data_IF_787428065401
#
_entry.id   IF_787428065401
#
_cell.length_a   1.000
_cell.length_b   1.000
_cell.length_c   1.000
_cell.angle_alpha   90.00
_cell.angle_beta   90.00
_cell.angle_gamma   90.00
#
_symmetry.space_group_name_H-M   'P 1'
#
loop_
_entity.id
_entity.type
_entity.pdbx_description
1 polymer ?
#
# COMPACT_ATOMS: atom_id res chain seq x y z
N UNK A 1 -27.35 12.92 3.98
CA UNK A 1 -27.02 14.22 4.57
C UNK A 1 -25.94 14.85 5.73
N UNK A 2 -26.90 14.17 6.82
CA UNK A 2 -25.77 14.76 7.94
C UNK A 2 -24.80 13.82 8.04
N UNK A 3 -24.58 12.59 7.55
CA UNK A 3 -22.96 11.93 7.66
C UNK A 3 -21.90 12.51 6.71
N UNK A 4 -22.30 13.21 5.55
CA UNK A 4 -21.63 13.51 4.17
C UNK A 4 -21.45 14.93 4.67
N UNK A 5 -21.48 15.63 5.72
CA UNK A 5 -21.55 16.94 6.19
C UNK A 5 -20.59 16.91 7.45
N UNK A 6 -20.49 15.59 8.29
CA UNK A 6 -19.46 15.69 9.48
C UNK A 6 -18.13 15.15 8.67
N UNK A 7 -18.11 14.23 7.35
CA UNK A 7 -16.54 13.67 7.26
C UNK A 7 -16.49 14.68 6.43
N UNK A 8 -16.75 15.33 5.76
CA UNK A 8 -16.22 16.56 4.70
C UNK A 8 -15.50 17.75 5.84
N UNK A 9 -16.07 17.68 7.15
CA UNK A 9 -15.41 18.36 7.85
C UNK A 9 -14.39 18.38 8.56
N UNK A 10 -13.93 16.44 8.26
CA UNK A 10 -13.30 15.97 8.99
C UNK A 10 -13.02 15.40 10.48
N UNK A 11 -14.10 15.30 11.20
CA UNK A 11 -14.55 14.73 12.00
C UNK A 11 -15.68 12.88 11.59
N UNK A 12 -15.29 12.73 12.62
CA UNK A 12 -15.98 11.30 12.46
C UNK A 12 -17.65 10.92 12.56
N UNK A 13 -17.96 10.40 12.12
CA UNK A 13 -19.26 10.03 12.29
C UNK A 13 -19.72 8.62 12.57
N UNK A 14 -20.58 8.21 13.40
CA UNK A 14 -20.48 6.76 14.33
C UNK A 14 -22.37 6.82 14.13
N UNK A 15 -22.60 5.67 13.05
CA UNK A 15 -24.12 5.22 12.87
C UNK A 15 -24.55 3.91 13.61
N UNK A 16 -25.39 4.51 14.65
CA UNK A 16 -25.44 3.69 15.70
C UNK A 16 -27.09 3.17 16.09
N UNK A 17 -27.64 2.34 16.70
CA UNK A 17 -28.54 2.03 17.63
C UNK A 17 -29.11 1.01 16.34
N UNK A 18 -30.17 -0.02 16.79
CA UNK A 18 -31.15 -1.11 15.79
C UNK A 18 -30.55 -1.47 14.78
N UNK A 19 -29.31 -1.36 14.37
CA UNK A 19 -28.20 -1.66 13.37
C UNK A 19 -28.72 -3.37 12.89
N UNK A 20 -28.10 -4.36 13.78
CA UNK A 20 -28.51 -5.92 13.42
C UNK A 20 -29.39 -6.27 14.95
N UNK A 21 -30.22 -5.48 15.31
CA UNK A 21 -31.30 -5.63 16.93
C UNK A 21 -31.70 -7.25 16.44
N UNK A 22 -32.42 -7.59 15.53
CA UNK A 22 -32.86 -8.71 15.41
C UNK A 22 -31.84 -10.42 16.06
N UNK A 23 -30.93 -9.42 15.63
CA UNK A 23 -29.62 -10.98 16.38
C UNK A 23 -29.06 -10.47 17.80
N UNK A 24 -29.94 -10.25 18.69
CA UNK A 24 -29.89 -10.04 19.95
C UNK A 24 -30.28 -11.52 20.30
N UNK A 25 -31.24 -11.96 19.07
CA UNK A 25 -32.16 -13.48 19.84
C UNK A 25 -31.88 -14.52 18.14
N UNK A 26 -31.50 -14.03 17.10
CA UNK A 26 -31.33 -14.29 16.24
C UNK A 26 -30.14 -14.85 15.86
N UNK A 27 -29.39 -16.27 14.80
CA UNK A 27 -28.00 -16.07 14.68
C UNK A 27 -27.80 -15.06 13.57
N UNK A 28 -28.48 -14.79 12.85
CA UNK A 28 -28.63 -13.98 11.41
C UNK A 28 -29.92 -12.57 11.34
N UNK A 29 -29.07 -11.78 10.24
CA UNK A 29 -30.16 -10.32 10.51
C UNK A 29 -31.29 -10.54 9.97
N UNK A 30 -32.19 -9.48 9.81
CA UNK A 30 -33.33 -9.27 8.83
C UNK A 30 -32.72 -8.77 7.34
N UNK A 31 -33.08 -8.64 6.55
CA UNK A 31 -32.48 -8.14 5.07
C UNK A 31 -32.76 -6.62 5.29
N UNK A 32 -33.97 -5.97 5.98
CA UNK A 32 -33.43 -4.49 6.29
C UNK A 32 -32.44 -3.83 7.02
N UNK A 33 -32.19 -4.94 7.80
CA UNK A 33 -31.04 -4.52 8.61
C UNK A 33 -29.95 -5.01 7.62
N UNK A 34 -29.55 -5.93 7.17
CA UNK A 34 -28.39 -5.73 6.44
C UNK A 34 -28.44 -4.91 5.73
N UNK A 35 -29.54 -4.18 4.95
CA UNK A 35 -29.32 -3.15 4.31
C UNK A 35 -29.42 -1.71 4.95
N UNK A 36 -29.60 -1.87 5.97
CA UNK A 36 -29.67 -0.28 6.97
C UNK A 36 -28.07 0.06 6.96
N UNK A 37 -27.23 -1.31 7.55
CA UNK A 37 -25.60 -1.35 7.49
C UNK A 37 -25.37 -1.08 6.38
N UNK A 38 -25.63 -1.44 4.83
CA UNK A 38 -24.67 -1.37 4.04
C UNK A 38 -24.99 0.17 3.81
N UNK A 39 -26.46 0.81 3.54
CA UNK A 39 -26.40 2.12 3.35
C UNK A 39 -25.61 2.64 4.46
N UNK A 40 -25.41 2.69 5.78
CA UNK A 40 -24.80 3.38 6.55
C UNK A 40 -22.79 3.78 5.93
N UNK A 41 -23.09 2.29 5.41
CA UNK A 41 -21.60 2.20 4.26
C UNK A 41 -21.59 3.31 3.01
N UNK A 42 -22.71 2.96 2.46
CA UNK A 42 -22.61 3.75 0.89
C UNK A 42 -23.08 5.04 1.11
N UNK A 43 -23.68 5.56 2.47
CA UNK A 43 -23.37 7.39 3.18
C UNK A 43 -22.23 7.72 2.91
N UNK A 44 -21.02 7.00 3.61
CA UNK A 44 -19.74 7.34 3.98
C UNK A 44 -19.86 7.32 5.36
N UNK A 45 -20.52 6.44 6.74
CA UNK A 45 -20.54 6.96 7.94
C UNK A 45 -18.67 6.63 8.57
N UNK A 46 -18.30 7.01 8.99
CA UNK A 46 -16.73 6.46 9.26
C UNK A 46 -16.65 5.25 10.30
N UNK A 47 -17.71 4.81 10.91
CA UNK A 47 -18.14 3.96 11.94
C UNK A 47 -19.40 3.42 12.11
N UNK A 48 -19.43 2.13 12.20
CA UNK A 48 -20.67 1.44 12.62
C UNK A 48 -20.73 0.92 14.00
N UNK A 49 -21.61 0.86 15.20
CA UNK A 49 -21.89 0.22 16.00
C UNK A 49 -23.00 -0.70 15.90
N UNK A 50 -22.49 -1.98 16.61
CA UNK A 50 -23.73 -2.32 17.75
C UNK A 50 -23.83 -2.26 19.15
N UNK A 51 -25.22 -2.50 19.60
CA UNK A 51 -25.10 -1.87 21.24
C UNK A 51 -25.51 -3.11 21.80
N UNK A 52 -27.02 -3.50 21.90
CA UNK A 52 -27.67 -4.71 23.11
C UNK A 52 -27.25 -6.35 21.70
N UNK A 53 -27.21 -5.82 20.76
CA UNK A 53 -26.58 -7.18 20.21
C UNK A 53 -25.16 -7.83 20.65
N UNK A 54 -24.23 -7.15 21.00
CA UNK A 54 -22.67 -7.64 21.94
C UNK A 54 -23.00 -7.25 23.14
N UNK A 55 -23.63 -6.93 23.56
CA UNK A 55 -23.99 -6.11 25.01
C UNK A 55 -24.98 -7.26 25.77
N UNK A 56 -25.86 -8.10 25.20
CA UNK A 56 -26.87 -8.63 26.16
C UNK A 56 -27.53 -9.39 25.25
N UNK A 57 -26.75 -9.65 23.93
CA UNK A 57 -27.45 -10.59 22.63
C UNK A 57 -26.83 -12.35 22.96
N UNK A 58 -27.66 -12.98 22.57
CA UNK A 58 -27.02 -14.30 22.56
C UNK A 58 -25.95 -14.73 21.22
N UNK A 59 -25.84 -13.84 20.26
CA UNK A 59 -24.92 -14.04 19.17
C UNK A 59 -23.62 -13.12 19.07
N UNK A 60 -23.11 -11.99 19.90
CA UNK A 60 -22.54 -11.35 20.03
C UNK A 60 -21.50 -11.51 18.80
N UNK A 61 -20.60 -12.52 18.86
CA UNK A 61 -19.72 -12.89 18.15
C UNK A 61 -19.90 -12.73 16.39
N UNK A 62 -21.01 -13.34 16.71
CA UNK A 62 -22.07 -13.38 14.77
C UNK A 62 -22.46 -12.55 14.59
N UNK A 63 -22.83 -11.26 15.16
CA UNK A 63 -23.45 -9.78 14.71
C UNK A 63 -22.17 -9.62 14.14
N UNK A 64 -20.84 -9.37 15.47
CA UNK A 64 -19.88 -8.02 14.54
C UNK A 64 -19.22 -9.35 13.41
N UNK A 65 -19.31 -10.17 13.38
CA UNK A 65 -18.61 -11.27 11.94
C UNK A 65 -19.50 -10.25 10.54
N UNK A 66 -21.05 -10.76 11.19
CA UNK A 66 -22.10 -10.20 10.07
C UNK A 66 -21.71 -8.80 9.48
N UNK A 67 -21.82 -7.96 10.67
CA UNK A 67 -21.71 -6.34 10.41
C UNK A 67 -20.36 -6.22 9.24
N UNK A 68 -19.16 -6.73 9.94
CA UNK A 68 -18.21 -6.69 9.42
C UNK A 68 -18.07 -7.23 7.62
N UNK A 69 -18.94 -8.40 7.41
CA UNK A 69 -19.21 -8.91 5.95
C UNK A 69 -19.98 -8.27 5.30
N UNK A 70 -21.37 -7.52 5.89
CA UNK A 70 -21.69 -6.75 5.39
C UNK A 70 -20.71 -5.48 4.98
N UNK A 71 -19.88 -4.70 5.79
CA UNK A 71 -18.78 -3.83 5.56
C UNK A 71 -18.24 -3.88 3.92
N UNK A 72 -17.18 -5.14 4.57
CA UNK A 72 -16.18 -5.17 3.58
C UNK A 72 -16.87 -5.52 1.68
N UNK A 73 -18.19 -6.44 1.88
CA UNK A 73 -18.82 -6.42 0.83
C UNK A 73 -19.27 -5.26 -0.07
N UNK A 74 -19.96 -4.14 0.75
CA UNK A 74 -20.46 -2.93 0.75
C UNK A 74 -19.49 -1.98 0.13
N UNK A 75 -17.93 -2.14 0.60
CA UNK A 75 -17.04 -1.26 0.47
C UNK A 75 -16.61 -1.99 -1.35
N UNK A 76 -16.99 -3.01 -1.37
CA UNK A 76 -16.33 -3.45 -2.68
C UNK A 76 -17.10 -3.20 -3.89
N UNK A 77 -18.08 -2.70 -3.63
CA UNK A 77 -18.99 -2.16 -4.58
C UNK A 77 -19.32 -0.65 -5.01
N UNK A 78 -18.54 0.05 -3.69
CA UNK A 78 -18.20 1.48 -3.75
C UNK A 78 -16.80 1.92 -5.04
N UNK A 79 -17.26 2.52 -5.98
CA UNK A 79 -16.28 3.51 -7.08
C UNK A 79 -15.37 4.29 -6.15
N UNK A 80 -14.78 3.85 -5.49
CA UNK A 80 -14.41 5.61 -4.60
C UNK A 80 -13.38 5.98 -5.27
N UNK A 81 -13.19 6.05 -6.64
CA UNK A 81 -12.24 6.91 -7.69
C UNK A 81 -13.27 7.78 -8.06
N UNK A 82 -14.94 7.68 -8.35
CA UNK A 82 -15.74 8.26 -8.78
C UNK A 82 -15.73 9.13 -7.64
N UNK A 83 -16.42 8.68 -6.67
CA UNK A 83 -16.63 9.17 -5.58
C UNK A 83 -15.57 10.56 -4.99
N UNK A 84 -14.18 10.24 -5.09
CA UNK A 84 -13.00 11.35 -4.71
C UNK A 84 -13.26 12.71 -5.65
N UNK A 85 -13.41 12.22 -7.05
CA UNK A 85 -13.77 13.32 -8.46
C UNK A 85 -14.96 13.88 -7.78
N UNK A 86 -16.19 13.94 -7.54
CA UNK A 86 -17.61 14.33 -7.22
C UNK A 86 -17.24 15.53 -5.90
N UNK A 87 -16.03 15.26 -5.03
CA UNK A 87 -15.69 16.00 -3.97
C UNK A 87 -14.70 17.03 -4.67
N UNK A 88 -14.45 17.48 -5.77
CA UNK A 88 -13.20 18.24 -6.36
C UNK A 88 -14.02 19.27 -6.34
N UNK A 89 -14.48 19.80 -5.69
CA UNK A 89 -14.87 21.59 -5.54
C UNK A 89 -15.11 22.10 -4.10
N UNK A 90 -15.80 21.43 -3.50
CA UNK A 90 -15.90 21.12 -2.06
C UNK A 90 -14.77 21.88 -0.47
N UNK A 91 -13.71 22.12 -1.13
CA UNK A 91 -12.37 22.05 -0.72
C UNK A 91 -12.21 23.62 -0.02
N UNK A 92 -12.69 23.36 1.18
CA UNK A 92 -11.80 24.63 2.03
C UNK A 92 -10.10 24.96 1.47
N UNK A 93 -10.20 26.16 1.59
CA UNK A 93 -8.58 26.95 1.04
C UNK A 93 -8.23 27.17 1.82
N UNK A 94 -7.12 26.09 2.50
CA UNK A 94 -5.84 25.85 3.69
C UNK A 94 -5.40 24.77 3.25
N UNK A 95 -4.07 24.96 3.53
CA UNK A 95 -2.52 24.53 2.77
C UNK A 95 -2.85 22.75 3.63
N UNK A 96 -3.38 22.36 4.61
CA UNK A 96 -3.90 20.97 4.63
C UNK A 96 -5.04 20.33 3.65
N UNK A 97 -5.68 21.32 3.66
CA UNK A 97 -7.03 20.21 2.68
C UNK A 97 -6.07 20.24 1.22
N UNK A 98 -5.17 20.97 0.98
CA UNK A 98 -4.51 21.22 -0.44
C UNK A 98 -3.61 20.36 -0.31
N UNK A 99 -3.29 19.95 0.27
CA UNK A 99 -1.86 19.00 0.55
C UNK A 99 -3.07 17.59 0.72
N UNK A 100 -3.55 17.27 1.26
CA UNK A 100 -4.55 16.00 1.60
C UNK A 100 -5.51 15.70 0.23
N UNK A 101 -5.81 16.82 -0.32
CA UNK A 101 -6.53 16.48 -1.42
C UNK A 101 -5.12 15.61 -2.95
N UNK A 102 -4.11 16.98 -2.74
CA UNK A 102 -3.13 16.39 -3.19
C UNK A 102 -2.57 15.06 -3.24
N UNK A 103 -2.00 14.85 -2.04
CA UNK A 103 -2.26 12.87 -1.05
C UNK A 103 -3.03 12.46 -2.20
N UNK A 104 -4.02 12.52 -1.90
CA UNK A 104 -5.03 11.37 -2.74
C UNK A 104 -4.88 11.08 -3.97
N UNK A 105 -4.93 12.74 -4.86
CA UNK A 105 -5.06 12.45 -6.09
C UNK A 105 -3.42 11.89 -6.74
N UNK A 106 -2.52 12.06 -6.32
CA UNK A 106 -1.00 11.27 -6.42
C UNK A 106 -1.18 10.07 -6.20
N UNK A 107 -1.62 9.59 -4.86
CA UNK A 107 -2.12 8.23 -4.67
C UNK A 107 -2.79 7.36 -5.56
N UNK A 108 -4.14 7.63 -6.26
CA UNK A 108 -4.95 7.67 -7.17
C UNK A 108 -4.09 7.36 -8.44
N UNK A 109 -3.07 8.57 -9.08
CA UNK A 109 -2.83 8.68 -10.37
C UNK A 109 -1.69 7.89 -10.66
N UNK A 110 -0.77 7.44 -9.20
CA UNK A 110 0.06 6.69 -9.39
C UNK A 110 -0.24 4.94 -8.66
N UNK A 111 -1.42 4.69 -8.66
CA UNK A 111 -1.75 3.69 -8.29
C UNK A 111 -0.87 3.17 -6.64
N UNK A 112 -0.42 3.78 -6.02
CA UNK A 112 0.15 3.66 -4.88
C UNK A 112 -0.57 2.79 -3.73
N UNK A 113 0.04 1.67 -2.98
CA UNK A 113 -0.30 0.48 -2.45
C UNK A 113 -1.08 1.24 -1.23
N UNK A 114 -0.64 2.36 -0.64
CA UNK A 114 -0.96 3.18 0.81
C UNK A 114 -0.42 4.78 0.57
N UNK A 115 -1.21 5.22 1.21
CA UNK A 115 -1.02 6.63 1.71
C UNK A 115 -0.41 6.91 3.32
N UNK A 116 0.95 7.05 3.72
CA UNK A 116 1.43 6.61 4.88
C UNK A 116 0.89 8.18 5.66
N UNK A 117 0.98 8.43 6.31
CA UNK A 117 0.39 9.76 7.39
C UNK A 117 1.43 9.93 8.61
N UNK A 118 2.50 11.06 8.61
CA UNK A 118 3.12 10.80 10.53
C UNK A 118 2.46 12.03 10.81
N UNK A 119 1.83 11.62 11.81
CA UNK A 119 0.74 12.63 12.77
C UNK A 119 0.73 13.12 14.31
N UNK A 120 0.91 13.49 15.35
CA UNK A 120 0.81 13.75 16.36
C UNK A 120 -0.34 13.58 17.13
N UNK A 121 -1.52 14.57 16.44
CA UNK A 121 -2.88 14.86 16.85
C UNK A 121 -3.93 13.65 16.14
N UNK A 122 -3.38 13.18 15.02
CA UNK A 122 -4.31 12.74 14.17
C UNK A 122 -4.70 13.26 13.38
N UNK A 123 -4.85 14.46 12.98
CA UNK A 123 -5.23 15.59 12.18
C UNK A 123 -5.40 15.09 11.02
N UNK A 124 -3.75 15.03 10.39
CA UNK A 124 -3.30 14.17 8.98
C UNK A 124 -4.19 13.13 8.54
N UNK A 125 -4.04 12.08 9.00
CA UNK A 125 -4.72 10.88 9.03
C UNK A 125 -6.16 11.18 8.30
N UNK A 126 -7.10 11.89 9.30
CA UNK A 126 -8.34 12.18 9.34
C UNK A 126 -8.61 13.42 8.18
N UNK A 127 -7.94 14.37 7.96
CA UNK A 127 -8.28 14.89 6.85
C UNK A 127 -7.77 14.35 5.74
N UNK A 128 -6.71 13.23 5.58
CA UNK A 128 -6.77 12.12 4.10
C UNK A 128 -8.32 11.06 4.29
N UNK A 129 -8.26 10.80 5.36
CA UNK A 129 -9.32 10.39 5.60
C UNK A 129 -11.30 10.61 5.36
N UNK A 130 -11.09 11.66 5.29
CA UNK A 130 -12.48 12.95 4.88
C UNK A 130 -12.40 12.57 3.04
N UNK A 131 -11.42 12.24 2.04
CA UNK A 131 -11.43 12.08 0.78
C UNK A 131 -11.82 10.71 0.59
N UNK A 132 -12.23 9.61 1.52
CA UNK A 132 -12.52 8.60 1.46
C UNK A 132 -11.52 7.56 0.41
N UNK A 133 -9.91 7.88 0.22
CA UNK A 133 -9.44 7.52 -0.92
C UNK A 133 -9.43 5.56 -0.67
N UNK A 134 -9.42 4.84 -1.98
CA UNK A 134 -9.38 3.31 -2.45
C UNK A 134 -8.23 2.88 -1.11
N UNK A 135 -7.19 3.66 -1.27
CA UNK A 135 -5.88 2.97 -0.65
C UNK A 135 -5.85 2.53 0.75
N UNK A 136 -5.70 1.97 2.02
CA UNK A 136 -5.48 2.30 2.84
C UNK A 136 -4.90 3.29 3.11
N UNK A 137 -4.97 3.60 4.57
CA UNK A 137 -4.25 5.36 5.07
C UNK A 137 -3.43 4.45 6.18
N UNK A 138 -2.40 4.40 6.79
CA UNK A 138 -1.45 4.26 7.49
C UNK A 138 -1.07 5.17 8.23
N UNK A 139 -1.76 5.11 9.84
CA UNK A 139 -1.49 6.66 10.37
C UNK A 139 -0.76 6.09 11.41
N UNK A 140 0.89 6.81 11.60
CA UNK A 140 1.68 6.54 12.03
C UNK A 140 2.01 8.03 13.40
N UNK A 141 1.66 7.60 14.42
CA UNK A 141 1.95 8.28 15.83
C UNK A 141 2.67 8.10 16.77
N UNK A 142 3.11 8.57 17.19
CA UNK A 142 3.99 8.64 18.60
C UNK A 142 3.42 8.33 20.16
N UNK A 143 2.13 8.82 19.77
CA UNK A 143 1.28 9.11 21.09
C UNK A 143 0.40 8.05 21.07
N UNK A 144 0.01 7.48 22.34
CA UNK A 144 -0.54 6.40 22.51
C UNK A 144 -2.50 6.72 22.77
N UNK A 145 -3.00 7.87 22.65
CA UNK A 145 -4.14 8.40 22.41
C UNK A 145 -4.81 8.56 21.51
N UNK A 146 -3.50 9.24 20.33
CA UNK A 146 -4.27 9.08 19.29
C UNK A 146 -3.94 8.03 18.20
N UNK A 147 -2.96 7.16 18.33
CA UNK A 147 -3.18 5.92 17.93
C UNK A 147 -4.48 4.80 18.27
N UNK A 148 -4.90 4.95 19.32
CA UNK A 148 -6.74 4.94 19.72
C UNK A 148 -7.72 5.62 18.87
N UNK A 149 -7.74 6.76 19.18
CA UNK A 149 -8.65 7.42 18.33
C UNK A 149 -8.76 7.55 17.05
N UNK A 150 -7.56 7.23 15.84
CA UNK A 150 -7.61 6.92 14.41
C UNK A 150 -8.40 5.59 14.39
N UNK A 151 -8.06 4.64 15.12
CA UNK A 151 -9.12 3.26 14.98
C UNK A 151 -10.65 3.79 14.67
N UNK A 152 -11.10 5.16 14.89
CA UNK A 152 -12.14 5.51 14.62
C UNK A 152 -12.66 6.41 13.33
N UNK A 153 -11.53 6.16 12.57
CA UNK A 153 -11.16 7.46 11.29
C UNK A 153 -11.19 5.88 9.83
N UNK A 154 -11.94 6.65 9.07
CA UNK A 154 -12.42 5.39 8.13
C UNK A 154 -10.82 5.35 6.92
N UNK A 155 -10.76 3.76 6.79
CA UNK A 155 -9.58 3.41 6.54
C UNK A 155 -8.70 4.01 6.91
N UNK A 156 -8.02 4.56 7.81
CA UNK A 156 -6.91 4.25 8.88
C UNK A 156 -6.63 3.10 9.80
N UNK A 157 -5.66 2.76 9.46
CA UNK A 157 -4.62 1.48 9.86
C UNK A 157 -3.58 2.29 10.77
N UNK A 158 -3.93 2.64 12.25
CA UNK A 158 -2.72 3.49 13.39
C UNK A 158 -1.45 2.09 13.63
N UNK A 159 -0.75 3.46 13.13
CA UNK A 159 0.84 2.59 13.88
C UNK A 159 1.18 3.47 14.84
N UNK A 160 1.49 2.50 16.01
CA UNK A 160 2.84 3.46 16.99
C UNK A 160 4.16 3.27 16.89
N UNK A 161 5.02 4.22 16.86
CA UNK A 161 5.95 4.92 16.04
C UNK A 161 6.78 4.74 17.19
N UNK A 162 8.03 5.20 16.77
CA UNK A 162 9.38 6.23 18.02
C UNK A 162 9.76 6.82 17.66
N UNK A 163 9.81 8.64 18.65
CA UNK A 163 10.18 9.32 18.39
C UNK A 163 11.52 9.25 17.43
N UNK A 164 11.61 10.41 16.22
CA UNK A 164 13.16 10.19 15.14
C UNK A 164 12.84 12.10 15.39
N UNK A 165 14.28 12.06 15.59
CA UNK A 165 15.13 13.43 15.73
C UNK A 165 15.10 14.08 14.35
N UNK A 166 15.00 13.55 13.12
CA UNK A 166 15.19 13.60 12.03
C UNK A 166 13.82 13.45 10.78
N UNK A 167 14.07 14.18 9.77
CA UNK A 167 12.88 13.78 8.77
C UNK A 167 12.94 12.67 7.91
N UNK A 168 14.45 12.14 7.86
CA UNK A 168 14.82 10.90 7.20
C UNK A 168 14.56 9.90 7.79
N UNK A 169 15.00 9.91 8.89
CA UNK A 169 14.85 8.73 10.27
C UNK A 169 13.38 8.74 10.62
N UNK A 170 12.52 9.64 10.76
CA UNK A 170 10.77 9.45 10.38
C UNK A 170 10.24 9.01 9.42
N UNK A 171 10.68 9.17 8.06
CA UNK A 171 9.80 8.56 7.17
C UNK A 171 10.46 7.17 7.06
N UNK A 172 11.87 6.72 7.19
CA UNK A 172 11.89 5.45 7.19
C UNK A 172 11.56 4.37 8.20
N UNK A 173 11.73 4.96 9.19
CA UNK A 173 10.89 4.47 10.53
C UNK A 173 9.34 4.08 10.21
N UNK A 174 8.69 4.90 10.08
CA UNK A 174 7.37 5.30 9.51
C UNK A 174 6.80 4.11 8.37
N UNK A 175 7.79 3.93 7.38
CA UNK A 175 7.69 3.05 6.19
C UNK A 175 8.20 1.70 6.94
N UNK A 176 9.20 1.43 7.78
CA UNK A 176 9.44 0.37 8.38
C UNK A 176 8.34 -0.44 9.22
N UNK A 177 7.30 0.43 10.26
CA UNK A 177 6.65 0.01 11.17
C UNK A 177 5.17 -0.32 10.29
N UNK A 178 5.16 0.25 9.05
CA UNK A 178 3.97 0.26 7.87
C UNK A 178 4.01 -0.90 7.50
N UNK A 179 5.43 -1.64 6.94
CA UNK A 179 5.51 -3.35 6.38
C UNK A 179 5.67 -3.87 7.62
N UNK A 180 5.99 -4.08 9.01
CA UNK A 180 5.62 -5.11 10.04
C UNK A 180 4.69 -4.93 10.27
N UNK A 181 3.83 -3.57 9.87
CA UNK A 181 1.91 -4.06 9.90
C UNK A 181 1.32 -4.62 8.81
N UNK A 182 2.07 -5.21 8.00
CA UNK A 182 1.70 -6.20 6.68
C UNK A 182 0.87 -5.46 6.03
N UNK A 183 0.40 -3.88 5.89
CA UNK A 183 -0.33 -3.26 5.03
C UNK A 183 0.73 -2.77 3.85
N UNK A 184 1.73 -2.85 3.36
CA UNK A 184 2.15 -2.89 2.52
C UNK A 184 4.19 -3.46 2.73
N UNK A 185 4.33 -4.04 1.70
CA UNK A 185 5.42 -4.71 1.24
C UNK A 185 6.76 -4.43 0.42
N UNK A 186 8.19 -4.30 0.39
CA UNK A 186 9.19 -4.15 -0.53
C UNK A 186 8.61 -4.07 -1.83
N UNK A 187 9.33 -3.10 -2.62
CA UNK A 187 9.01 -2.50 -4.31
C UNK A 187 7.05 -1.72 -4.05
N UNK A 188 6.47 -1.98 -3.18
CA UNK A 188 5.05 -1.15 -2.78
C UNK A 188 5.21 0.70 -3.12
N UNK A 189 4.52 1.29 -4.07
CA UNK A 189 4.83 2.33 -4.01
C UNK A 189 3.82 3.02 -3.19
N UNK A 190 4.37 4.23 -2.28
CA UNK A 190 3.36 4.81 -1.27
C UNK A 190 3.94 6.32 -1.09
N UNK A 191 2.19 6.68 -0.67
CA UNK A 191 2.66 8.28 -1.09
C UNK A 191 2.79 8.86 0.67
N UNK A 192 3.66 9.35 1.22
CA UNK A 192 3.74 9.89 2.72
C UNK A 192 3.65 11.52 2.53
N UNK A 193 3.07 11.52 3.91
CA UNK A 193 2.39 13.17 4.11
C UNK A 193 2.87 13.43 5.32
N UNK A 194 3.16 14.37 6.05
CA UNK A 194 3.75 14.78 7.11
C UNK A 194 3.54 16.87 7.37
N UNK A 195 3.50 17.06 8.77
CA UNK A 195 3.85 18.50 8.92
C UNK A 195 5.00 18.44 9.42
N UNK A 196 5.86 19.69 8.92
CA UNK A 196 7.27 19.95 8.94
C UNK A 196 7.40 21.34 9.30
N UNK A 197 7.88 21.81 9.95
CA UNK A 197 8.89 21.32 11.16
C UNK A 197 8.32 20.35 12.06
N UNK A 198 8.54 19.28 12.24
CA UNK A 198 8.38 18.25 12.95
C UNK A 198 7.86 18.95 14.90
N UNK A 199 6.76 17.98 15.09
CA UNK A 199 6.07 18.73 16.38
C UNK A 199 5.05 19.97 16.63
N UNK A 200 4.71 20.49 15.56
CA UNK A 200 4.29 21.69 15.37
C UNK A 200 2.32 21.48 15.18
N UNK A 201 1.74 20.61 15.59
CA UNK A 201 0.47 20.56 15.37
C UNK A 201 -0.85 21.45 14.32
N UNK A 202 -0.92 20.75 13.37
CA UNK A 202 -1.82 21.14 12.45
C UNK A 202 -1.33 21.70 11.32
N UNK A 203 -0.29 21.43 10.62
CA UNK A 203 0.52 22.07 9.72
C UNK A 203 0.67 20.55 9.03
N UNK A 204 -0.09 19.91 8.35
CA UNK A 204 0.14 19.12 6.85
C UNK A 204 0.50 19.83 5.62
N UNK A 205 1.64 19.97 5.27
CA UNK A 205 2.68 20.65 4.02
C UNK A 205 3.40 20.01 3.47
N UNK A 206 3.66 18.63 3.34
CA UNK A 206 4.54 18.00 2.62
C UNK A 206 3.88 16.42 2.61
N UNK A 207 4.53 16.10 0.53
CA UNK A 207 3.72 15.62 0.04
C UNK A 207 5.12 14.59 -0.55
N UNK A 208 5.82 13.46 0.15
CA UNK A 208 6.52 12.52 -0.67
C UNK A 208 6.04 11.46 -1.23
N UNK A 209 6.53 10.82 -2.24
CA UNK A 209 6.41 9.83 -3.05
C UNK A 209 7.60 8.55 -2.92
N UNK A 210 7.65 7.74 -2.50
CA UNK A 210 8.76 7.08 -2.15
C UNK A 210 7.98 5.37 -2.55
N UNK A 211 9.08 4.53 -2.85
CA UNK A 211 8.72 2.85 -2.98
C UNK A 211 9.45 2.41 -0.97
N UNK A 212 8.36 1.34 -0.71
CA UNK A 212 8.96 0.87 0.04
C UNK A 212 9.93 -0.48 -0.19
N UNK A 213 10.94 -0.41 0.92
CA UNK A 213 12.17 -1.06 1.03
C UNK A 213 13.57 -0.06 0.27
N UNK A 214 14.46 -0.71 0.58
CA UNK A 214 15.55 -0.32 -0.01
C UNK A 214 15.47 -0.61 -2.15
N UNK A 215 14.69 -0.42 -3.00
CA UNK A 215 15.09 -0.29 -4.29
C UNK A 215 16.31 0.10 -4.58
N UNK A 216 16.96 -0.68 -5.21
CA UNK A 216 18.35 -0.91 -5.90
C UNK A 216 18.15 -0.59 -7.65
N UNK A 217 17.06 -0.64 -8.19
CA UNK A 217 17.07 -0.69 -9.59
C UNK A 217 15.53 -0.55 -10.24
N UNK A 218 15.31 -0.06 -11.03
CA UNK A 218 13.66 0.33 -11.77
C UNK A 218 14.22 -0.30 -13.17
N UNK A 219 13.15 -0.86 -14.23
CA UNK A 219 12.69 -0.93 -15.24
C UNK A 219 11.44 -1.56 -15.35
N UNK A 220 11.16 -2.13 -16.65
CA UNK A 220 9.75 -3.02 -17.06
C UNK A 220 9.59 -4.06 -16.64
N UNK A 221 8.67 -4.73 -15.92
CA UNK A 221 8.50 -6.03 -15.17
C UNK A 221 7.66 -6.79 -16.56
N UNK A 222 8.29 -8.02 -16.94
CA UNK A 222 7.79 -9.10 -17.18
C UNK A 222 7.68 -10.12 -17.59
N UNK A 223 6.33 -10.58 -16.92
CA UNK A 223 5.46 -11.70 -16.41
C UNK A 223 5.34 -11.55 -15.00
N UNK A 224 4.85 -12.54 -14.45
CA UNK A 224 4.45 -12.32 -13.00
C UNK A 224 5.43 -13.04 -12.10
N UNK A 225 6.03 -12.45 -10.58
CA UNK A 225 7.23 -13.46 -9.91
C UNK A 225 7.77 -12.03 -8.86
N UNK A 226 8.00 -12.53 -7.69
CA UNK A 226 8.65 -12.28 -6.63
C UNK A 226 9.48 -13.14 -6.34
N UNK A 227 11.23 -12.87 -6.83
CA UNK A 227 11.92 -14.02 -6.01
C UNK A 227 13.24 -13.39 -5.72
N UNK A 228 13.53 -14.21 -4.79
CA UNK A 228 14.31 -14.36 -3.96
C UNK A 228 16.10 -14.83 -3.82
N UNK A 229 17.00 -14.47 -4.68
CA UNK A 229 17.62 -15.11 -5.02
C UNK A 229 19.51 -14.72 -5.29
N UNK A 230 20.34 -15.58 -5.22
CA UNK A 230 21.81 -15.23 -5.71
C UNK A 230 21.86 -14.30 -7.31
N UNK A 231 22.74 -13.14 -7.46
CA UNK A 231 22.92 -12.98 -8.84
C UNK A 231 24.42 -13.12 -9.27
N UNK A 232 24.13 -13.33 -10.75
CA UNK A 232 25.17 -13.53 -11.12
C UNK A 232 24.90 -12.56 -12.16
N UNK A 233 26.24 -11.52 -12.28
CA UNK A 233 26.22 -10.75 -13.37
C UNK A 233 27.55 -10.76 -14.17
N UNK A 234 27.02 -10.78 -15.56
CA UNK A 234 27.78 -10.41 -16.74
C UNK A 234 27.95 -9.73 -17.02
N UNK A 235 29.25 -9.11 -17.96
CA UNK A 235 29.48 -7.96 -19.26
C UNK A 235 29.45 -8.85 -19.97
N UNK A 236 29.60 -9.94 -20.44
CA UNK A 236 29.38 -10.68 -21.49
C UNK A 236 28.69 -12.32 -21.70
N UNK A 237 28.56 -12.72 -22.87
CA UNK A 237 27.94 -13.78 -23.00
C UNK A 237 28.88 -14.91 -22.42
N UNK A 238 29.58 -14.49 -22.69
CA UNK A 238 31.11 -15.91 -22.31
C UNK A 238 31.47 -16.03 -20.80
N UNK A 239 31.18 -14.81 -19.78
CA UNK A 239 31.70 -14.84 -18.90
C UNK A 239 29.83 -15.66 -18.36
N UNK A 240 28.49 -14.88 -18.42
CA UNK A 240 27.53 -15.19 -18.12
C UNK A 240 27.56 -16.59 -18.28
N UNK A 241 27.87 -17.72 -19.58
CA UNK A 241 28.41 -19.30 -19.76
C UNK A 241 29.33 -19.64 -18.39
N UNK A 242 30.23 -19.07 -18.40
CA UNK A 242 31.19 -19.71 -17.29
C UNK A 242 30.99 -19.40 -15.51
N UNK A 243 30.28 -18.36 -15.43
CA UNK A 243 30.18 -17.88 -13.62
C UNK A 243 28.40 -18.40 -12.97
N UNK A 244 27.39 -18.36 -13.92
CA UNK A 244 26.42 -18.86 -13.90
C UNK A 244 25.84 -20.26 -13.21
N UNK A 245 25.63 -20.03 -12.02
CA UNK A 245 24.53 -20.93 -10.84
C UNK A 245 23.53 -21.62 -11.48
N UNK A 246 22.81 -22.71 -11.64
CA UNK A 246 21.70 -22.92 -11.45
C UNK A 246 20.75 -22.16 -10.69
N UNK A 247 19.46 -21.23 -10.77
CA UNK A 247 18.76 -20.60 -9.28
C UNK A 247 19.20 -19.35 -9.18
N UNK A 248 20.34 -18.85 -9.86
CA UNK A 248 20.77 -17.15 -9.93
C UNK A 248 19.72 -16.62 -10.46
N UNK A 249 20.17 -15.27 -10.10
CA UNK A 249 19.35 -14.10 -11.58
C UNK A 249 20.18 -13.82 -12.35
N UNK A 250 19.82 -14.03 -13.49
CA UNK A 250 21.08 -13.50 -14.59
C UNK A 250 21.20 -12.19 -14.94
N UNK A 251 22.20 -11.03 -14.59
CA UNK A 251 22.19 -9.88 -14.75
C UNK A 251 22.93 -9.35 -15.95
N UNK A 252 22.34 -9.16 -17.11
CA UNK A 252 23.12 -8.91 -18.14
C UNK A 252 22.94 -7.64 -19.17
N UNK A 253 23.65 -6.38 -20.14
CA UNK A 253 22.78 -6.13 -20.80
C UNK A 253 22.31 -6.28 -21.45
N UNK A 254 22.32 -7.08 -22.40
CA UNK A 254 21.34 -8.22 -23.59
C UNK A 254 21.75 -9.76 -23.34
N UNK A 255 20.51 -10.40 -23.99
CA UNK A 255 20.50 -11.34 -24.27
C UNK A 255 20.44 -12.39 -25.27
N UNK A 256 20.85 -13.02 -26.01
CA UNK A 256 20.86 -13.51 -27.27
C UNK A 256 20.49 -15.29 -27.14
N UNK A 257 20.34 -15.82 -28.36
CA UNK A 257 20.11 -17.21 -28.52
C UNK A 257 21.54 -17.90 -27.75
N UNK A 258 22.39 -17.54 -27.60
CA UNK A 258 23.29 -18.68 -27.36
C UNK A 258 23.06 -18.40 -25.72
N UNK A 259 22.69 -17.61 -24.95
CA UNK A 259 22.38 -17.97 -23.12
C UNK A 259 21.14 -18.67 -23.32
N UNK A 260 20.12 -19.40 -23.94
CA UNK A 260 19.02 -19.91 -23.91
C UNK A 260 19.12 -20.91 -22.83
N UNK A 261 20.59 -21.57 -22.37
CA UNK A 261 20.39 -22.85 -21.82
C UNK A 261 20.89 -21.76 -20.24
N UNK A 262 21.28 -21.16 -20.41
CA UNK A 262 21.21 -20.24 -18.96
C UNK A 262 20.21 -19.54 -18.83
N UNK A 263 19.20 -19.47 -19.86
CA UNK A 263 18.19 -18.46 -19.32
C UNK A 263 16.88 -19.49 -18.76
N UNK A 264 17.00 -21.15 -19.10
CA UNK A 264 16.19 -22.09 -18.81
C UNK A 264 16.28 -22.34 -17.54
N UNK A 265 17.60 -22.05 -16.79
CA UNK A 265 18.19 -22.76 -15.26
C UNK A 265 17.96 -21.10 -14.91
N UNK A 266 17.57 -20.31 -15.00
CA UNK A 266 17.38 -18.80 -14.03
C UNK A 266 16.11 -18.78 -13.37
N UNK A 267 16.27 -18.70 -12.18
CA UNK A 267 15.57 -17.77 -11.28
C UNK A 267 14.57 -16.70 -12.14
N UNK A 268 15.25 -15.40 -12.29
CA UNK A 268 15.20 -14.79 -12.95
C UNK A 268 16.14 -13.64 -14.10
N UNK A 269 15.97 -12.74 -14.78
CA UNK A 269 16.59 -12.34 -15.84
C UNK A 269 16.23 -10.09 -15.21
N UNK A 270 17.68 -9.97 -15.54
CA UNK A 270 17.66 -8.60 -15.30
C UNK A 270 18.61 -8.10 -16.30
N UNK A 271 17.51 -7.21 -17.33
CA UNK A 271 18.50 -6.28 -18.71
C UNK A 271 18.76 -4.91 -18.62
N UNK A 272 20.04 -4.79 -18.69
CA UNK A 272 19.78 -2.75 -19.07
C UNK A 272 18.96 -2.50 -20.36
N UNK A 273 19.18 -3.53 -21.66
CA UNK A 273 18.36 -2.98 -22.84
C UNK A 273 16.80 -3.47 -22.48
N UNK A 274 16.27 -2.22 -22.53
CA UNK A 274 15.01 -2.55 -22.76
C UNK A 274 13.99 -2.74 -23.66
N UNK A 275 12.36 -2.84 -23.54
CA UNK A 275 11.61 -2.77 -24.24
C UNK A 275 10.77 -4.70 -24.18
N UNK A 276 9.35 -4.13 -24.77
CA UNK A 276 8.76 -6.04 -24.35
C UNK A 276 9.38 -6.58 -25.25
N UNK A 277 9.31 -6.31 -26.29
CA UNK A 277 9.88 -7.20 -27.65
C UNK A 277 11.40 -7.54 -27.68
N UNK A 278 12.11 -6.78 -26.51
CA UNK A 278 13.64 -7.76 -26.34
C UNK A 278 13.72 -9.33 -26.38
N UNK A 279 14.67 -9.24 -26.60
CA UNK A 279 15.06 -11.22 -26.78
C UNK A 279 14.96 -11.60 -25.32
N UNK A 280 15.60 -10.58 -23.88
CA UNK A 280 15.34 -11.28 -22.33
C UNK A 280 13.72 -11.45 -22.26
N UNK A 281 12.96 -10.13 -22.46
CA UNK A 281 11.66 -10.30 -22.70
C UNK A 281 10.66 -11.31 -23.14
N UNK A 282 10.95 -11.61 -24.55
CA UNK A 282 10.75 -12.63 -25.05
C UNK A 282 10.32 -14.11 -25.03
N UNK A 283 11.77 -13.97 -24.50
CA UNK A 283 12.14 -15.71 -24.32
C UNK A 283 11.71 -15.60 -22.44
N UNK A 284 12.07 -15.05 -21.57
CA UNK A 284 11.05 -15.05 -20.18
C UNK A 284 9.87 -15.35 -20.02
N UNK A 285 9.01 -14.47 -20.77
CA UNK A 285 7.62 -14.58 -20.79
C UNK A 285 7.41 -16.05 -21.24
N UNK A 286 8.16 -16.49 -22.71
CA UNK A 286 7.85 -18.07 -23.28
C UNK A 286 8.28 -19.27 -22.12
N UNK A 287 9.59 -18.88 -21.17
CA UNK A 287 9.70 -19.90 -20.50
C UNK A 287 9.14 -19.63 -18.86
N UNK A 288 7.97 -18.79 -18.81
CA UNK A 288 7.33 -18.48 -17.56
C UNK A 288 8.28 -17.62 -16.45
N UNK A 289 9.85 -17.18 -16.98
CA UNK A 289 10.34 -16.94 -16.12
C UNK A 289 10.46 -15.08 -15.98
N UNK A 290 10.07 -15.02 -14.79
CA UNK A 290 10.20 -13.28 -14.08
C UNK A 290 11.53 -12.24 -15.01
N UNK A 291 11.17 -11.28 -15.49
CA UNK A 291 12.27 -10.48 -16.24
C UNK A 291 11.68 -9.00 -15.71
N UNK A 292 12.88 -8.50 -15.71
CA UNK A 292 13.00 -6.78 -15.30
C UNK A 292 14.11 -6.48 -16.73
N UNK A 293 13.42 -5.91 -17.64
CA UNK A 293 13.99 -5.18 -18.92
C UNK A 293 14.28 -3.71 -18.47
N UNK A 294 15.04 -3.12 -19.29
CA UNK A 294 15.36 -1.44 -19.13
C UNK A 294 16.04 -0.89 -17.93
N UNK A 295 16.46 -2.30 -17.08
CA UNK A 295 17.33 -1.43 -15.83
C UNK A 295 18.61 -1.06 -16.32
N UNK A 296 18.82 0.35 -15.96
CA UNK A 296 19.90 1.01 -16.29
C UNK A 296 21.19 0.70 -15.19
N UNK A 297 22.14 0.33 -15.71
CA UNK A 297 23.48 0.34 -15.02
C UNK A 297 23.21 -1.00 -14.54
N UNK A 298 22.54 -1.97 -14.37
CA UNK A 298 22.52 -2.90 -13.83
C UNK A 298 23.51 -3.62 -13.69
N UNK A 299 24.19 -3.95 -14.40
CA UNK A 299 25.67 -4.62 -14.43
C UNK A 299 26.59 -3.61 -13.66
N UNK A 300 26.49 -2.46 -13.43
CA UNK A 300 27.22 -1.49 -12.57
C UNK A 300 27.03 -1.58 -11.04
N UNK A 301 25.48 -1.84 -10.75
CA UNK A 301 25.18 -1.34 -9.49
C UNK A 301 24.99 -2.79 -9.30
N UNK A 302 24.82 -3.89 -9.33
CA UNK A 302 24.42 -5.13 -8.72
C UNK A 302 26.02 -5.92 -8.98
N UNK A 303 26.39 -6.84 -7.48
CA UNK A 303 27.35 -7.20 -8.04
C UNK A 303 27.45 -8.89 -7.62
N UNK A 304 27.88 -9.68 -7.99
CA UNK A 304 27.89 -11.40 -8.34
C UNK A 304 27.84 -11.80 -6.68
N UNK A 305 27.31 -12.76 -6.66
CA UNK A 305 27.20 -13.27 -4.82
C UNK A 305 25.96 -12.45 -4.34
N UNK A 306 25.71 -11.25 -4.38
CA UNK A 306 24.51 -11.14 -3.81
C UNK A 306 22.86 -10.98 -4.02
N UNK A 307 22.49 -11.33 -2.55
CA UNK A 307 20.91 -11.83 -3.12
C UNK A 307 20.13 -10.91 -2.66
N UNK A 308 19.37 -10.77 -3.89
CA UNK A 308 18.51 -9.55 -4.10
C UNK A 308 16.78 -10.17 -4.31
N UNK A 309 15.71 -9.25 -3.83
CA UNK A 309 14.77 -9.39 -4.24
C UNK A 309 14.82 -9.06 -5.45
N UNK A 310 13.68 -9.41 -6.59
CA UNK A 310 13.45 -9.44 -8.01
C UNK A 310 12.18 -9.22 -8.23
N UNK A 311 11.36 -8.40 -8.09
CA UNK A 311 9.76 -8.02 -8.64
C UNK A 311 9.59 -7.71 -9.67
N UNK A 312 8.86 -9.21 -10.65
CA UNK A 312 8.60 -8.45 -12.24
C UNK A 312 7.36 -7.89 -12.53
N UNK A 313 6.33 -7.89 -11.68
CA UNK A 313 5.02 -7.36 -11.12
C UNK A 313 4.88 -5.74 -10.91
N UNK A 314 6.14 -5.63 -10.29
CA UNK A 314 6.34 -3.94 -9.85
C UNK A 314 7.41 -3.33 -10.92
N UNK A 315 8.23 -4.52 -11.39
CA UNK A 315 9.56 -3.58 -12.22
C UNK A 315 10.80 -3.37 -11.57
N UNK A 316 10.56 -3.75 -10.16
CA UNK A 316 11.57 -3.65 -8.92
C UNK A 316 12.69 -4.24 -8.98
N UNK A 317 14.11 -4.15 -8.09
CA UNK A 317 14.93 -4.63 -7.95
C UNK A 317 15.06 -4.27 -6.44
N UNK A 318 15.23 -4.71 -5.14
CA UNK A 318 15.11 -4.40 -4.01
C UNK A 318 16.97 -5.26 -3.59
N UNK A 319 17.56 -4.38 -2.33
CA UNK A 319 18.70 -5.21 -1.54
C UNK A 319 17.91 -6.14 -0.99
N UNK A 320 18.26 -7.29 -0.65
CA UNK A 320 17.95 -8.16 0.77
C UNK A 320 19.17 -7.51 1.72
N UNK A 321 18.17 -6.53 2.70
CA UNK A 321 19.54 -5.82 3.80
C UNK A 321 19.33 -7.39 5.05
N UNK A 322 20.13 -7.64 5.07
CA UNK A 322 20.24 -8.92 6.34
C UNK A 322 19.50 -8.45 7.58
N UNK A 323 18.46 -8.77 7.50
CA UNK A 323 17.67 -8.91 8.81
C UNK A 323 18.65 -9.70 9.60
N UNK A 324 19.54 -8.95 10.94
CA UNK A 324 20.05 -9.18 11.64
C UNK A 324 18.79 -9.10 12.97
#
# INVERSE_FOLDING_TARGET
>A
MLIQRVYTSGKYVITATQMLDSMMNHPRPTRAEATDVANAIYDGTSVIMLSGETAAGKYPVEAVRTMARIAERTEEDINYRRRFREHEGTVNRDVTNAISHATCSAAYDLEASAIITVTQSGQTARMISKYRPQMPIIGCTTQMPTYRHLSMSWGVVPVLCEEQNTEDGLFKHAMARSKECGVVQDGDLVVITAGVPLGIPGTTNLLKVQTVGDVILHGTGIGEGNIKAGVCVAKSEREALQNFRAGDILVIDSTTNELLDVMKKASGIITSQGGVNSHAAVVGLALNIPVIVGAKDCTQVLRNGTSILLDASKGVVCNLTNQQ
#
